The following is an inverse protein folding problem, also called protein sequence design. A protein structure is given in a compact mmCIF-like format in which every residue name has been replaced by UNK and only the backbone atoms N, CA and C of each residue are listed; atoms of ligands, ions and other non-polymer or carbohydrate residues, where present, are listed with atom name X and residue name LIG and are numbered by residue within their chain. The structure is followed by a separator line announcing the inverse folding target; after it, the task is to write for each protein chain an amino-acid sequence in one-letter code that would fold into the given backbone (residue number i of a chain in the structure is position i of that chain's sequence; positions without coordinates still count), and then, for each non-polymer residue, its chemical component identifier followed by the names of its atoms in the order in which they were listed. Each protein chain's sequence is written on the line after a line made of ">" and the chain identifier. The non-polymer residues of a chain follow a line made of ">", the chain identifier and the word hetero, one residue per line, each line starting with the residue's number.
data_IF_068548869035
#
_entry.id   IF_068548869035
#
_cell.length_a   1.000
_cell.length_b   1.000
_cell.length_c   1.000
_cell.angle_alpha   90.00
_cell.angle_beta   90.00
_cell.angle_gamma   90.00
#
_symmetry.space_group_name_H-M   'P 1'
#
loop_
_entity.id
_entity.type
_entity.pdbx_description
1 polymer ?
#
# COMPACT_ATOMS: atom_id res chain seq x y z
N UNK A 1 2.05 8.37 -18.47
CA UNK A 1 1.08 7.42 -17.25
C UNK A 1 -0.04 6.47 -18.51
N UNK A 2 -0.33 6.95 -19.91
CA UNK A 2 -0.95 5.82 -20.37
C UNK A 2 -0.52 4.71 -20.92
N UNK A 3 0.72 4.83 -21.34
CA UNK A 3 1.00 3.46 -21.37
C UNK A 3 0.99 2.50 -20.59
N UNK A 4 1.70 2.17 -19.92
CA UNK A 4 1.30 1.51 -18.76
C UNK A 4 -0.02 1.23 -17.91
N UNK A 5 -1.10 1.67 -17.99
CA UNK A 5 -2.18 2.15 -17.57
C UNK A 5 -3.12 0.92 -18.56
N UNK A 6 -3.10 1.07 -19.87
CA UNK A 6 -3.37 0.45 -21.03
C UNK A 6 -2.71 -1.03 -21.18
N UNK A 7 -1.60 -0.95 -21.06
CA UNK A 7 -0.88 -2.19 -20.46
C UNK A 7 -1.58 -3.81 -19.36
N UNK A 8 -2.13 -2.83 -18.44
CA UNK A 8 -2.71 -3.17 -17.51
C UNK A 8 -3.60 -4.07 -17.94
N UNK A 9 -4.45 -2.84 -18.85
CA UNK A 9 -5.65 -3.21 -18.71
C UNK A 9 -5.88 -4.21 -19.70
N UNK A 10 -4.92 -4.29 -20.60
CA UNK A 10 -4.87 -5.58 -21.51
C UNK A 10 -4.45 -6.99 -20.97
N UNK A 11 -3.49 -6.97 -20.14
CA UNK A 11 -3.46 -7.99 -19.03
C UNK A 11 -4.76 -8.82 -18.44
N UNK A 12 -5.31 -7.28 -17.81
CA UNK A 12 -6.95 -8.07 -17.04
C UNK A 12 -7.62 -8.57 -17.82
N UNK A 13 -8.22 -8.11 -18.71
CA UNK A 13 -8.91 -8.42 -19.95
C UNK A 13 -8.35 -10.08 -20.93
N UNK A 14 -7.10 -9.93 -20.62
CA UNK A 14 -6.99 -11.09 -21.08
C UNK A 14 -7.08 -12.36 -20.16
N UNK A 15 -7.58 -11.94 -18.42
CA UNK A 15 -7.87 -13.19 -17.93
C UNK A 15 -6.92 -13.17 -16.24
N UNK A 16 -5.75 -12.12 -16.95
CA UNK A 16 -4.86 -11.69 -15.12
C UNK A 16 -5.68 -11.23 -13.69
N UNK A 17 -4.83 -12.00 -12.67
CA UNK A 17 -5.55 -11.12 -12.07
C UNK A 17 -4.21 -10.19 -11.21
N UNK A 18 -4.75 -9.43 -10.57
CA UNK A 18 -4.32 -8.11 -9.98
C UNK A 18 -2.41 -8.39 -9.71
N UNK A 19 -2.29 -9.50 -8.84
CA UNK A 19 -1.30 -9.90 -8.69
C UNK A 19 -0.09 -10.44 -10.12
N UNK A 20 -0.99 -11.06 -11.10
CA UNK A 20 -0.26 -11.40 -11.89
C UNK A 20 0.44 -10.44 -12.59
N UNK A 21 -0.89 -9.64 -13.65
CA UNK A 21 -0.56 -8.09 -14.04
C UNK A 21 0.31 -7.25 -13.01
N UNK A 22 0.61 -6.71 -12.07
CA UNK A 22 1.93 -6.35 -11.21
C UNK A 22 2.93 -6.75 -11.78
N UNK A 23 3.47 -8.35 -11.56
CA UNK A 23 4.17 -9.37 -11.30
C UNK A 23 4.97 -8.82 -12.77
N UNK A 24 4.02 -9.21 -14.15
CA UNK A 24 3.99 -9.15 -15.67
C UNK A 24 4.69 -7.57 -15.73
N UNK A 25 4.12 -6.63 -15.73
CA UNK A 25 4.28 -4.57 -15.60
C UNK A 25 5.90 -4.53 -14.91
N UNK A 26 6.00 -5.49 -13.79
CA UNK A 26 7.32 -4.79 -12.76
C UNK A 26 8.79 -4.82 -13.67
N UNK A 27 9.49 -4.15 -13.75
CA UNK A 27 10.56 -4.11 -14.37
C UNK A 27 12.17 -3.54 -13.31
N UNK A 28 13.17 -3.88 -12.99
CA UNK A 28 13.93 -3.20 -12.48
C UNK A 28 14.28 -1.82 -12.64
N UNK A 29 13.69 -0.93 -13.78
CA UNK A 29 14.11 0.20 -14.41
C UNK A 29 12.68 1.05 -14.19
N UNK A 30 11.67 0.27 -13.63
CA UNK A 30 10.18 0.79 -13.59
C UNK A 30 10.42 0.73 -12.09
N UNK A 31 9.88 2.08 -11.76
CA UNK A 31 9.54 2.33 -10.25
C UNK A 31 8.21 1.73 -9.83
N UNK A 32 8.61 0.96 -8.39
CA UNK A 32 7.11 0.01 -8.70
C UNK A 32 6.15 0.66 -8.03
N UNK A 33 5.90 2.12 -7.72
CA UNK A 33 4.81 3.12 -7.15
C UNK A 33 4.17 3.27 -8.86
N UNK A 34 4.66 3.27 -10.08
CA UNK A 34 3.81 3.61 -11.22
C UNK A 34 3.04 2.64 -11.70
N UNK A 35 4.08 1.25 -11.64
CA UNK A 35 3.03 -0.22 -11.98
C UNK A 35 1.77 -0.57 -10.95
N UNK A 36 2.15 -0.14 -9.54
CA UNK A 36 1.12 0.23 -8.58
C UNK A 36 -0.24 0.57 -9.05
N UNK A 37 0.20 2.36 -9.10
CA UNK A 37 -0.82 3.07 -9.20
C UNK A 37 -1.27 2.73 -10.76
N UNK A 38 -0.81 2.15 -12.24
CA UNK A 38 -1.15 1.65 -13.22
C UNK A 38 -1.99 0.87 -12.97
N UNK A 39 -1.67 -0.70 -12.61
CA UNK A 39 -3.15 -1.70 -12.32
C UNK A 39 -4.13 -1.23 -11.13
N UNK A 40 -3.82 -1.17 -10.34
CA UNK A 40 -4.83 -0.04 -9.67
C UNK A 40 -6.14 1.16 -10.22
N UNK A 41 -5.29 1.59 -11.12
CA UNK A 41 -6.49 2.36 -12.36
C UNK A 41 -7.07 2.11 -13.11
N UNK A 42 -6.23 0.73 -13.56
CA UNK A 42 -7.00 -0.39 -14.76
C UNK A 42 -7.80 -1.27 -14.19
N UNK A 43 -7.86 -1.64 -12.91
CA UNK A 43 -9.04 -2.39 -12.35
C UNK A 43 -10.67 -0.96 -11.49
N UNK A 44 -10.04 0.51 -11.81
CA UNK A 44 -10.82 1.24 -12.13
C UNK A 44 -10.72 1.88 -10.65
N UNK A 45 -10.13 1.92 -9.98
CA UNK A 45 -9.42 3.06 -8.80
C UNK A 45 -9.68 4.57 -9.84
N UNK A 46 -9.77 5.70 -8.95
CA UNK A 46 -9.41 7.15 -9.82
C UNK A 46 -7.97 6.91 -9.07
N UNK A 47 -7.05 7.76 -9.87
CA UNK A 47 -5.89 8.27 -10.27
C UNK A 47 -5.65 8.65 -8.61
N UNK A 48 -6.39 10.11 -8.30
CA UNK A 48 -6.16 10.63 -6.89
C UNK A 48 -6.35 9.54 -5.87
N UNK A 49 -6.68 8.49 -5.59
CA UNK A 49 -7.22 7.57 -4.43
C UNK A 49 -5.86 6.93 -4.62
N UNK A 50 -5.75 6.44 -6.02
CA UNK A 50 -4.36 5.59 -5.51
C UNK A 50 -3.11 6.32 -5.04
N UNK A 51 -2.97 7.42 -5.64
CA UNK A 51 -1.69 8.44 -5.00
C UNK A 51 -2.01 8.76 -3.59
N UNK A 52 -3.49 8.80 -3.19
CA UNK A 52 -3.23 8.53 -2.00
C UNK A 52 -2.94 7.73 -0.90
N UNK A 53 -3.04 6.95 -1.52
CA UNK A 53 -2.76 5.28 -0.78
C UNK A 53 -0.87 4.99 -0.98
N UNK A 54 -0.51 5.46 -1.94
CA UNK A 54 0.76 4.94 -2.47
C UNK A 54 1.67 6.16 -1.46
N UNK A 55 1.35 7.07 -1.66
CA UNK A 55 2.31 8.52 -1.16
C UNK A 55 2.46 8.19 0.41
N UNK A 56 2.05 7.42 0.93
CA UNK A 56 2.35 7.13 2.36
C UNK A 56 3.66 5.84 2.81
N UNK A 57 3.64 5.50 1.59
CA UNK A 57 4.15 4.35 1.64
C UNK A 57 5.14 4.21 0.82
N UNK A 58 5.45 4.88 -0.42
CA UNK A 58 6.87 5.82 -0.91
C UNK A 58 7.80 5.84 -0.55
N UNK A 59 7.38 6.75 0.66
CA UNK A 59 8.63 7.24 1.99
C UNK A 59 8.70 5.91 2.55
N UNK A 60 8.47 5.25 2.82
CA UNK A 60 8.87 3.76 3.87
C UNK A 60 9.43 2.25 2.78
N UNK A 61 9.71 2.78 1.56
CA UNK A 61 9.64 1.35 0.87
C UNK A 61 10.70 1.69 -0.42
N UNK A 62 11.73 1.10 0.21
CA UNK A 62 12.72 0.70 -1.36
C UNK A 62 12.06 0.02 -2.49
N UNK A 63 12.58 0.11 -4.18
CA UNK A 63 12.28 -1.00 -4.66
C UNK A 63 12.51 -2.07 -4.58
N UNK A 64 11.54 -3.20 -4.93
CA UNK A 64 11.55 -4.37 -4.44
C UNK A 64 12.89 -4.63 -5.23
N UNK A 65 13.47 -5.85 -4.69
CA UNK A 65 14.46 -6.66 -5.58
C UNK A 65 14.05 -7.58 -6.68
N UNK A 66 14.65 -8.75 -7.70
CA UNK A 66 13.67 -8.99 -8.67
C UNK A 66 13.41 -10.64 -7.85
N UNK A 67 13.57 -10.85 -6.96
CA UNK A 67 13.14 -12.00 -6.22
C UNK A 67 11.98 -12.28 -4.77
N UNK A 68 11.73 -10.68 -4.77
CA UNK A 68 10.69 -10.30 -3.85
C UNK A 68 9.69 -10.08 -4.83
N UNK A 69 9.40 -9.62 -5.97
CA UNK A 69 8.49 -9.38 -7.01
C UNK A 69 6.77 -10.03 -5.99
N UNK A 70 7.16 -11.17 -6.16
CA UNK A 70 6.37 -12.18 -5.69
C UNK A 70 5.22 -11.68 -4.39
N UNK A 71 6.44 -11.40 -3.49
CA UNK A 71 5.93 -11.42 -1.88
C UNK A 71 5.33 -10.06 -2.08
N UNK A 72 5.68 -8.95 -2.74
CA UNK A 72 5.02 -7.58 -2.56
C UNK A 72 3.88 -7.64 -3.54
N UNK A 73 3.52 -8.43 -4.75
CA UNK A 73 2.41 -8.56 -5.44
C UNK A 73 1.15 -8.91 -4.59
N UNK A 74 1.59 -10.00 -3.23
CA UNK A 74 0.60 -10.65 -2.64
C UNK A 74 0.38 -9.94 -1.41
N UNK A 75 1.52 -9.03 -1.21
CA UNK A 75 1.45 -7.67 0.05
C UNK A 75 0.63 -6.81 -0.60
N UNK A 76 0.41 -6.07 -1.78
CA UNK A 76 0.11 -5.00 -2.22
C UNK A 76 -1.65 -5.52 -2.27
N UNK A 77 -1.92 -6.93 -2.90
CA UNK A 77 -3.36 -7.36 -2.78
C UNK A 77 -3.84 -7.49 -1.79
N UNK A 78 -2.97 -7.90 -0.79
CA UNK A 78 -3.48 -8.00 0.54
C UNK A 78 -3.77 -6.76 1.40
N UNK A 79 -3.34 -6.31 0.83
CA UNK A 79 -3.75 -4.98 1.66
C UNK A 79 -4.94 -4.29 0.77
N UNK A 80 -5.49 -4.78 0.13
CA UNK A 80 -6.33 -3.95 -0.93
C UNK A 80 -5.81 -2.98 -1.76
N UNK A 81 -4.88 -2.74 -2.61
CA UNK A 81 -4.30 -1.65 -2.73
C UNK A 81 -5.39 -1.60 -4.90
N UNK A 82 -5.34 -2.96 -4.98
CA UNK A 82 -6.46 -3.05 -5.94
C UNK A 82 -7.78 -3.36 -5.74
N UNK A 83 -8.02 -2.96 -4.94
CA UNK A 83 -9.91 -3.03 -4.17
C UNK A 83 -10.28 -1.93 -4.46
N UNK A 84 -11.12 -1.93 -5.51
CA UNK A 84 -12.08 -0.74 -5.95
C UNK A 84 -12.94 -0.06 -4.35
N UNK A 85 -13.54 -1.27 -3.81
CA UNK A 85 -14.14 -1.18 -2.26
C UNK A 85 -13.03 -1.19 -1.15
N UNK A 86 -12.20 -1.63 -0.99
CA UNK A 86 -11.15 -0.79 -0.17
C UNK A 86 -11.00 0.68 0.12
N UNK A 87 -11.44 0.90 1.17
CA UNK A 87 -11.41 2.55 1.22
C UNK A 87 -12.02 2.76 2.16
N UNK A 88 -11.56 4.02 3.10
CA UNK A 88 -11.97 4.39 4.28
C UNK A 88 -13.59 5.36 3.86
N UNK A 89 -14.55 5.47 4.82
CA UNK A 89 -15.55 6.35 4.59
C UNK A 89 -15.14 7.49 5.09
N UNK A 90 -16.00 8.34 4.74
CA UNK A 90 -15.82 10.01 5.52
C UNK A 90 -16.03 9.83 6.79
N UNK A 91 -16.46 9.11 7.40
CA UNK A 91 -16.64 9.36 9.04
C UNK A 91 -15.60 8.40 9.32
N UNK A 92 -14.58 8.03 8.54
CA UNK A 92 -13.33 6.47 8.83
C UNK A 92 -12.06 7.62 8.57
N UNK A 93 -12.60 8.72 7.69
CA UNK A 93 -11.26 9.78 7.58
C UNK A 93 -10.55 10.59 8.74
N UNK A 94 -11.08 11.18 9.40
CA UNK A 94 -10.65 11.70 10.45
C UNK A 94 -9.75 11.09 11.48
N UNK A 95 -10.26 9.63 12.11
CA UNK A 95 -9.53 8.66 12.91
C UNK A 95 -8.67 8.17 12.16
N UNK A 96 -8.46 8.12 11.26
CA UNK A 96 -7.15 7.50 10.13
C UNK A 96 -6.45 8.84 9.90
N UNK A 97 -6.54 9.59 9.79
CA UNK A 97 -5.68 10.71 9.76
C UNK A 97 -5.10 11.04 11.01
N UNK A 98 -5.68 11.14 12.20
CA UNK A 98 -5.39 11.15 13.48
C UNK A 98 -4.13 9.98 13.82
N UNK A 99 -4.67 8.80 13.57
CA UNK A 99 -4.15 7.06 13.79
C UNK A 99 -2.48 7.58 12.85
N UNK A 100 -2.69 8.11 11.22
CA UNK A 100 -1.35 8.60 10.99
C UNK A 100 -0.57 9.38 11.46
N UNK A 101 -0.47 10.51 11.71
CA UNK A 101 -0.26 11.47 12.20
C UNK A 101 0.68 10.42 13.50
N UNK A 102 -0.23 9.82 14.11
CA UNK A 102 0.37 9.83 15.91
C UNK A 102 1.40 8.56 15.78
N UNK A 103 1.19 7.71 14.18
CA UNK A 103 2.29 6.75 13.55
C UNK A 103 3.19 7.09 13.87
N UNK A 104 3.27 8.49 13.00
CA UNK A 104 4.32 9.31 12.33
C UNK A 104 5.43 10.07 13.14
N UNK A 105 5.27 9.92 14.31
CA UNK A 105 5.82 10.18 15.68
C UNK A 105 6.76 9.24 16.05
N UNK A 106 6.55 7.99 15.75
CA UNK A 106 7.28 6.10 15.82
C UNK A 106 8.15 6.17 15.09
N UNK A 107 8.67 6.90 13.85
CA UNK A 107 9.51 6.80 13.14
C UNK A 107 11.06 6.95 13.58
N UNK A 108 12.25 6.79 13.01
CA UNK A 108 12.15 4.97 11.92
C UNK A 108 11.80 3.52 12.63
N UNK A 109 11.54 3.01 12.17
CA UNK A 109 10.91 1.94 12.33
C UNK A 109 10.99 0.71 11.35
N UNK A 110 11.02 -0.92 11.90
CA UNK A 110 11.14 -1.82 10.57
C UNK A 110 10.05 -1.91 9.91
N UNK A 111 10.32 -2.16 8.85
CA UNK A 111 9.80 -1.85 7.19
C UNK A 111 8.25 -2.81 7.37
N UNK A 112 8.38 -3.92 7.74
CA UNK A 112 7.48 -5.42 8.35
C UNK A 112 6.44 -4.41 9.30
N UNK A 113 6.94 -3.83 10.10
CA UNK A 113 6.35 -2.93 10.98
C UNK A 113 5.06 -1.97 10.60
N UNK A 114 5.97 -1.22 10.13
CA UNK A 114 5.28 0.14 9.40
C UNK A 114 4.52 -0.53 8.23
N UNK A 115 4.63 -1.52 7.59
CA UNK A 115 3.40 -1.65 6.52
C UNK A 115 2.27 -2.89 6.87
N UNK A 116 2.31 -3.65 8.24
CA UNK A 116 1.17 -4.27 8.83
C UNK A 116 0.59 -3.12 9.50
N UNK A 117 1.10 -1.98 9.96
CA UNK A 117 -0.11 -0.92 10.58
C UNK A 117 -0.55 -0.06 9.15
N UNK A 118 0.10 -0.15 8.72
CA UNK A 118 -0.59 0.89 6.95
C UNK A 118 -2.07 0.00 6.46
N UNK A 119 -1.39 -1.42 6.27
CA UNK A 119 -2.47 -2.52 5.89
C UNK A 119 -3.81 -2.39 7.00
N UNK A 120 -3.66 -2.26 8.04
CA UNK A 120 -4.76 -1.84 8.60
C UNK A 120 -5.38 -1.02 8.60
N UNK A 121 -4.48 0.37 8.59
CA UNK A 121 -5.28 1.53 8.23
C UNK A 121 -5.84 1.55 6.77
N UNK A 122 -5.55 1.13 5.67
CA UNK A 122 -6.30 1.08 4.08
C UNK A 122 -7.20 -0.34 4.16
N UNK A 123 -7.60 -1.04 4.95
CA UNK A 123 -8.43 -2.17 5.26
C UNK A 123 -9.60 -1.51 5.88
N UNK A 124 -9.51 -0.03 6.17
CA UNK A 124 -10.24 0.37 7.10
C UNK A 124 -10.47 -0.22 8.98
N UNK A 125 -9.83 -1.48 9.14
CA UNK A 125 -9.76 -2.03 10.57
C UNK A 125 -9.04 -0.58 11.64
N UNK A 126 -9.52 0.36 11.98
CA UNK A 126 -9.02 1.36 12.93
C UNK A 126 -8.93 1.29 14.08
N UNK A 127 -9.76 0.12 14.82
CA UNK A 127 -9.56 -0.34 16.18
C UNK A 127 -8.46 -1.21 16.18
N UNK A 128 -8.25 -2.05 15.58
CA UNK A 128 -6.71 -3.18 15.22
C UNK A 128 -6.08 -1.69 15.26
N UNK A 129 -5.68 -1.06 14.02
CA UNK A 129 -4.92 -0.16 13.62
C UNK A 129 -4.65 0.86 15.34
N UNK A 130 -5.41 1.20 15.85
CA UNK A 130 -5.42 2.04 17.23
C UNK A 130 -4.41 0.75 18.50
N UNK A 131 -5.00 -0.48 18.24
CA UNK A 131 -4.61 -1.44 19.05
C UNK A 131 -3.15 -1.47 18.81
N UNK A 132 -2.57 -1.41 17.37
CA UNK A 132 -1.28 -1.42 17.03
C UNK A 132 -0.23 -0.69 17.53
N UNK A 133 -1.44 0.75 17.16
CA UNK A 133 -0.08 1.48 17.58
C UNK A 133 -0.14 1.86 18.96
N UNK A 134 -0.59 1.66 20.14
CA UNK A 134 -0.60 1.57 21.57
C UNK A 134 0.60 0.65 21.79
N UNK A 135 0.87 -0.79 21.09
CA UNK A 135 1.52 -1.48 21.19
C UNK A 135 2.70 -1.16 20.60
N UNK A 136 2.93 -0.57 19.61
CA UNK A 136 4.56 0.03 19.00
C UNK A 136 4.59 1.23 19.64
N UNK A 137 3.92 1.98 20.76
CA UNK A 137 4.15 2.89 21.22
C UNK A 137 5.03 2.16 22.30
N UNK A 138 4.38 1.18 23.15
CA UNK A 138 4.90 0.43 24.40
C UNK A 138 6.37 -0.29 24.18
N UNK A 139 6.05 -0.80 22.74
CA UNK A 139 8.01 -1.20 22.46
C UNK A 139 8.80 -0.07 21.83
N UNK A 140 8.42 1.02 21.25
CA UNK A 140 9.47 1.80 20.95
C UNK A 140 10.00 2.52 22.11
N UNK A 141 9.23 2.86 22.95
CA UNK A 141 10.05 3.19 24.12
C UNK A 141 11.56 2.29 24.65
N UNK A 142 11.17 1.32 23.99
CA UNK A 142 12.54 0.11 24.78
C UNK A 142 13.04 0.06 23.55
N UNK A 143 13.44 0.97 22.18
CA UNK A 143 14.49 1.42 21.38
C UNK A 143 14.78 2.11 20.95
N UNK A 144 14.74 3.14 22.52
CA UNK A 144 15.78 4.41 22.70
C UNK A 144 16.94 3.70 23.32
N UNK A 145 18.07 4.21 22.79
CA UNK A 145 19.64 3.89 23.40
C UNK A 145 19.91 3.60 25.08
#
# INVERSE_FOLDING_TARGET
>A
MGDLTDEARALLAGGATTQEAFIALWRPDRPYYDVTLAVGVAVGNSVENMVRRLEPKSAWSGEPEADEIDTWAETLEASGYFDLHAGLSAAQEPVAKELWRDFRTLLPMPSGVGHHFLRLMDAGHLDEARRELERLRAVTSAWAP
#
